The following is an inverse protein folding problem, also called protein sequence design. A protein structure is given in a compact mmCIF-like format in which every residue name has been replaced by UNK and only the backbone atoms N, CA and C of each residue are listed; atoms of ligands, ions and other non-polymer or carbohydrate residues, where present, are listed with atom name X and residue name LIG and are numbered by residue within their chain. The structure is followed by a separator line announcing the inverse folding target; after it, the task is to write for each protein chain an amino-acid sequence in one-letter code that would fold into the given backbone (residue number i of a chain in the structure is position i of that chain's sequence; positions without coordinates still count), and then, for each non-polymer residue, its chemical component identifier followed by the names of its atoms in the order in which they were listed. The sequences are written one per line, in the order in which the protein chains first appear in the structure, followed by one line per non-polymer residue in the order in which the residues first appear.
data_IF_669763091699
#
_entry.id   IF_669763091699
#
_cell.length_a   1.000
_cell.length_b   1.000
_cell.length_c   1.000
_cell.angle_alpha   90.00
_cell.angle_beta   90.00
_cell.angle_gamma   90.00
#
_symmetry.space_group_name_H-M   'P 1'
#
loop_
_entity.id
_entity.type
_entity.pdbx_description
1 polymer ?
#
# COMPACT_ATOMS: atom_id res chain seq x y z
N UNK A 1 -13.83 -17.18 14.89
CA UNK A 1 -14.17 -15.87 15.59
C UNK A 1 -15.33 -16.44 16.47
N UNK A 2 -16.64 -16.64 15.57
CA UNK A 2 -17.92 -16.93 16.12
C UNK A 2 -18.05 -18.09 17.68
N UNK A 3 -16.79 -18.78 17.36
CA UNK A 3 -17.08 -19.81 18.69
C UNK A 3 -16.37 -19.19 19.83
N UNK A 4 -15.39 -18.40 19.84
CA UNK A 4 -14.88 -18.10 20.75
C UNK A 4 -15.92 -17.08 21.25
N UNK A 5 -16.71 -15.96 20.70
CA UNK A 5 -17.61 -15.22 21.37
C UNK A 5 -18.84 -15.77 21.96
N UNK A 6 -19.54 -16.84 21.39
CA UNK A 6 -20.19 -17.81 21.89
C UNK A 6 -20.16 -18.35 23.13
N UNK A 7 -18.19 -19.10 23.32
CA UNK A 7 -18.15 -19.73 24.61
C UNK A 7 -18.40 -20.97 24.26
N UNK A 8 -17.44 -21.75 24.88
CA UNK A 8 -18.23 -23.14 24.97
C UNK A 8 -19.22 -23.65 25.78
N UNK A 9 -20.13 -24.21 25.12
CA UNK A 9 -21.46 -24.28 25.51
C UNK A 9 -21.57 -25.83 27.22
N UNK A 10 -19.89 -26.18 27.26
CA UNK A 10 -20.27 -27.06 28.78
C UNK A 10 -19.29 -25.84 30.04
N UNK A 11 -19.06 -24.70 29.27
CA UNK A 11 -18.60 -23.91 30.82
C UNK A 11 -19.48 -22.79 30.87
N UNK A 12 -19.16 -21.92 31.44
CA UNK A 12 -20.32 -20.87 32.07
C UNK A 12 -19.98 -19.92 30.67
N UNK A 13 -21.08 -19.18 30.91
CA UNK A 13 -21.61 -18.48 29.53
C UNK A 13 -20.11 -17.52 29.94
N UNK A 14 -20.20 -17.07 28.36
CA UNK A 14 -18.85 -15.53 28.39
C UNK A 14 -19.72 -13.96 28.76
N UNK A 15 -18.88 -12.95 29.55
CA UNK A 15 -19.27 -12.01 29.76
C UNK A 15 -20.08 -11.01 28.64
N UNK A 16 -21.34 -10.60 28.78
CA UNK A 16 -22.10 -10.13 27.30
C UNK A 16 -20.84 -8.86 26.87
N UNK A 17 -20.34 -8.47 27.63
CA UNK A 17 -19.14 -7.99 27.30
C UNK A 17 -18.37 -7.78 25.73
N UNK A 18 -17.82 -9.28 25.55
CA UNK A 18 -17.33 -9.79 24.76
C UNK A 18 -18.24 -10.36 23.35
N UNK A 19 -19.38 -9.82 23.38
CA UNK A 19 -20.03 -9.56 22.21
C UNK A 19 -19.81 -8.65 21.33
N UNK A 20 -18.51 -7.86 22.27
CA UNK A 20 -18.62 -6.08 21.49
C UNK A 20 -17.09 -5.49 21.39
N UNK A 21 -16.52 -6.59 21.94
CA UNK A 21 -14.67 -7.36 22.28
C UNK A 21 -14.31 -7.46 21.22
N UNK A 22 -12.61 -7.26 21.16
CA UNK A 22 -11.50 -7.44 20.05
C UNK A 22 -12.92 -8.50 18.39
N UNK A 23 -12.29 -7.94 17.21
CA UNK A 23 -13.01 -9.10 16.55
C UNK A 23 -14.03 -9.25 16.36
N UNK A 24 -15.20 -8.65 17.03
CA UNK A 24 -16.65 -9.38 17.11
C UNK A 24 -17.89 -8.90 15.88
N UNK A 25 -16.43 -7.94 14.60
CA UNK A 25 -16.88 -8.28 13.33
C UNK A 25 -16.72 -8.89 12.41
N UNK A 26 -15.56 -9.69 12.82
CA UNK A 26 -15.02 -10.68 12.35
C UNK A 26 -15.47 -12.13 12.26
N UNK A 27 -16.84 -12.32 12.47
CA UNK A 27 -17.26 -14.02 12.95
C UNK A 27 -17.53 -14.77 12.08
N UNK A 28 -16.90 -14.29 10.74
CA UNK A 28 -16.94 -15.45 9.64
C UNK A 28 -15.36 -16.09 10.00
N UNK A 29 -14.48 -15.57 10.09
CA UNK A 29 -13.18 -15.48 10.26
C UNK A 29 -13.02 -16.86 11.27
N UNK A 30 -12.16 -18.01 10.24
CA UNK A 30 -11.93 -19.01 11.08
C UNK A 30 -10.96 -19.67 10.64
N UNK A 31 -10.00 -19.85 10.95
CA UNK A 31 -8.28 -20.18 11.27
C UNK A 31 -7.93 -21.36 11.60
N UNK A 32 -7.52 -21.84 10.55
CA UNK A 32 -6.73 -23.64 10.79
C UNK A 32 -5.64 -24.06 10.30
N UNK A 33 -4.94 -22.91 9.69
CA UNK A 33 -3.61 -23.09 8.97
C UNK A 33 -2.50 -23.09 9.58
N UNK A 34 -1.55 -23.28 8.82
CA UNK A 34 -0.29 -23.18 9.65
C UNK A 34 0.43 -21.95 8.59
N UNK A 35 0.46 -20.61 9.38
CA UNK A 35 0.66 -19.46 9.08
C UNK A 35 2.62 -19.27 9.14
N UNK A 36 3.24 -18.56 8.98
CA UNK A 36 4.51 -18.05 9.29
C UNK A 36 4.12 -16.83 9.57
N UNK A 37 4.78 -16.76 11.12
CA UNK A 37 4.80 -16.03 11.88
C UNK A 37 6.26 -14.97 12.04
N UNK A 38 5.65 -13.55 12.32
CA UNK A 38 7.29 -12.71 12.77
C UNK A 38 8.20 -13.45 13.06
N UNK A 39 7.73 -13.66 14.57
CA UNK A 39 8.38 -13.88 15.80
C UNK A 39 8.29 -15.24 16.50
N UNK A 40 8.79 -16.23 17.21
CA UNK A 40 8.88 -17.60 17.18
C UNK A 40 8.18 -17.12 19.06
N UNK A 41 8.15 -15.92 19.78
CA UNK A 41 8.25 -15.65 20.70
C UNK A 41 7.73 -14.15 21.31
N UNK A 42 8.00 -12.98 20.93
CA UNK A 42 7.45 -11.63 21.13
C UNK A 42 5.90 -11.93 19.97
N UNK A 43 6.07 -12.00 19.02
CA UNK A 43 4.85 -12.19 18.12
C UNK A 43 4.44 -13.34 17.48
N UNK A 44 4.07 -14.13 18.14
CA UNK A 44 3.86 -15.62 17.79
C UNK A 44 2.46 -15.29 17.54
N UNK A 45 1.75 -14.88 16.22
CA UNK A 45 0.68 -14.01 15.87
C UNK A 45 1.00 -13.76 14.19
N UNK A 46 0.20 -14.20 13.46
CA UNK A 46 0.14 -13.70 11.92
C UNK A 46 -0.18 -12.00 11.56
N UNK A 47 0.74 -11.38 10.89
CA UNK A 47 0.23 -10.21 10.41
C UNK A 47 0.46 -10.30 8.76
N UNK A 48 -0.97 -9.79 8.41
CA UNK A 48 -0.89 -10.07 6.88
C UNK A 48 0.25 -9.22 6.08
N UNK A 49 0.66 -8.24 6.63
CA UNK A 49 1.87 -7.49 5.59
C UNK A 49 3.32 -8.19 5.70
N UNK A 50 3.33 -8.58 7.32
CA UNK A 50 4.60 -9.25 7.37
C UNK A 50 4.84 -10.46 6.59
N UNK A 51 3.57 -11.19 6.54
CA UNK A 51 3.09 -12.24 5.67
C UNK A 51 3.60 -12.37 4.10
N UNK A 52 3.44 -11.18 3.43
CA UNK A 52 4.04 -10.62 1.79
C UNK A 52 5.37 -10.94 1.99
N UNK A 53 6.06 -10.09 3.25
CA UNK A 53 7.68 -10.28 2.89
C UNK A 53 7.82 -11.45 3.64
N UNK A 54 7.25 -12.26 4.23
CA UNK A 54 7.96 -13.72 4.36
C UNK A 54 7.80 -14.70 2.92
N UNK A 55 6.79 -14.47 2.35
CA UNK A 55 6.72 -15.35 1.28
C UNK A 55 7.85 -15.12 0.03
N UNK A 56 8.27 -13.70 -0.21
CA UNK A 56 9.66 -13.94 -1.12
C UNK A 56 10.81 -15.01 -0.67
N UNK A 57 11.33 -14.96 0.41
CA UNK A 57 12.40 -15.70 0.66
C UNK A 57 11.86 -17.44 0.90
N UNK A 58 10.35 -17.48 1.24
CA UNK A 58 10.20 -19.07 1.20
C UNK A 58 9.85 -19.24 0.02
N UNK A 59 9.50 -18.29 -0.82
CA UNK A 59 9.29 -18.86 -2.18
C UNK A 59 10.71 -19.53 -3.10
N UNK A 60 11.76 -18.91 -2.68
CA UNK A 60 12.79 -19.82 -3.37
C UNK A 60 13.19 -21.39 -2.38
N UNK A 61 12.64 -21.83 -1.41
CA UNK A 61 12.72 -22.91 -1.17
C UNK A 61 11.45 -23.78 -1.34
N UNK A 62 10.28 -23.35 -0.96
CA UNK A 62 9.04 -23.95 -0.90
C UNK A 62 7.90 -22.76 -1.26
N UNK A 63 7.71 -22.70 -3.08
CA UNK A 63 6.93 -22.04 -3.96
C UNK A 63 5.68 -22.34 -3.35
N UNK A 64 5.48 -23.97 -3.24
CA UNK A 64 4.12 -23.83 -2.88
C UNK A 64 3.61 -23.64 -1.13
N UNK A 65 4.38 -23.79 -0.47
CA UNK A 65 3.90 -22.98 0.66
C UNK A 65 3.82 -21.71 0.44
N UNK A 66 5.17 -20.76 -0.08
CA UNK A 66 4.63 -19.37 -0.16
C UNK A 66 3.30 -19.14 -1.08
N UNK A 67 3.02 -19.60 -1.71
CA UNK A 67 1.84 -19.35 -2.84
C UNK A 67 0.23 -19.82 -1.72
N UNK A 68 0.56 -20.98 -0.47
CA UNK A 68 -0.36 -20.88 0.50
C UNK A 68 -0.45 -19.71 1.33
N UNK A 69 0.73 -19.22 1.77
CA UNK A 69 0.24 -18.36 2.56
C UNK A 69 -0.31 -16.67 2.36
N UNK A 70 0.13 -16.70 0.65
CA UNK A 70 -0.95 -15.23 0.22
C UNK A 70 -2.35 -16.24 -0.10
N UNK A 71 -2.77 -17.15 -0.57
CA UNK A 71 -3.57 -17.54 -0.77
C UNK A 71 -4.43 -18.11 0.45
N UNK A 72 -4.05 -18.17 1.34
CA UNK A 72 -5.11 -18.07 2.75
C UNK A 72 -5.74 -16.99 3.13
N UNK A 73 -4.79 -15.82 3.13
CA UNK A 73 -5.83 -14.63 3.67
C UNK A 73 -6.42 -14.14 2.56
N UNK A 74 -7.00 -14.59 1.43
CA UNK A 74 -7.94 -14.29 0.48
C UNK A 74 -8.77 -15.10 0.59
N UNK A 75 -9.27 -16.20 1.68
CA UNK A 75 -10.13 -17.07 1.66
C UNK A 75 -11.33 -17.08 1.89
N UNK A 76 -12.45 -17.37 1.97
CA UNK A 76 -14.17 -17.07 2.05
C UNK A 76 -13.43 -16.98 3.62
N UNK A 77 -13.16 -17.91 4.56
CA UNK A 77 -13.39 -17.92 5.65
C UNK A 77 -11.97 -17.05 6.72
N UNK A 78 -11.40 -16.56 5.23
CA UNK A 78 -10.29 -15.13 6.32
C UNK A 78 -10.63 -14.08 5.51
N UNK A 79 -11.03 -13.24 4.46
CA UNK A 79 -11.17 -11.93 4.34
C UNK A 79 -12.41 -11.82 4.56
N UNK A 80 -12.75 -10.23 5.04
CA UNK A 80 -13.90 -9.93 4.87
C UNK A 80 -14.55 -9.75 3.62
N UNK A 81 -16.24 -10.19 3.96
CA UNK A 81 -17.13 -10.05 2.91
C UNK A 81 -17.51 -9.03 2.51
N UNK A 82 -16.51 -7.74 3.13
CA UNK A 82 -16.22 -6.01 2.27
C UNK A 82 -15.17 -6.18 1.53
N UNK A 83 -14.47 -6.87 1.14
CA UNK A 83 -13.14 -7.04 0.48
C UNK A 83 -11.71 -6.88 1.57
N UNK A 84 -11.61 -6.69 2.33
CA UNK A 84 -10.89 -6.33 3.91
C UNK A 84 -9.76 -7.88 4.01
N UNK A 85 -8.51 -7.04 4.03
CA UNK A 85 -7.90 -8.43 4.46
C UNK A 85 -7.45 -8.81 6.02
N UNK A 86 -7.66 -9.18 6.61
CA UNK A 86 -7.38 -9.02 8.27
C UNK A 86 -6.18 -8.72 8.67
N UNK A 87 -6.13 -7.90 9.29
CA UNK A 87 -4.69 -7.36 9.98
C UNK A 87 -3.62 -8.69 10.53
N UNK A 88 -4.12 -8.40 11.74
CA UNK A 88 -3.73 -9.54 12.39
C UNK A 88 -4.37 -9.68 13.91
N UNK A 89 -3.87 -11.14 14.59
CA UNK A 89 -4.87 -11.73 15.55
C UNK A 89 -5.46 -10.82 16.80
N UNK A 90 -4.65 -9.28 16.89
CA UNK A 90 -5.68 -8.95 17.70
C UNK A 90 -6.30 -7.38 17.38
N UNK A 91 -6.34 -7.18 15.97
CA UNK A 91 -6.92 -6.16 15.50
C UNK A 91 -7.26 -6.61 14.15
N UNK A 92 -8.19 -7.80 13.74
CA UNK A 92 -8.43 -7.79 12.25
C UNK A 92 -8.84 -6.84 11.39
N UNK A 93 -9.54 -6.24 11.78
CA UNK A 93 -10.04 -4.86 11.30
C UNK A 93 -9.32 -3.69 11.12
N UNK A 94 -7.85 -3.69 11.24
CA UNK A 94 -6.69 -2.74 10.82
C UNK A 94 -6.42 -2.49 9.75
N UNK A 95 -5.84 -2.15 9.31
CA UNK A 95 -5.50 -1.34 7.75
C UNK A 95 -4.06 -2.02 7.81
N UNK A 96 -3.33 -2.25 7.20
CA UNK A 96 -2.08 -3.13 6.87
C UNK A 96 -1.69 -2.02 5.16
N UNK A 97 -0.11 -1.91 4.94
CA UNK A 97 0.31 -1.70 3.50
C UNK A 97 -0.67 -2.84 2.80
N UNK A 98 -0.86 -2.40 1.50
CA UNK A 98 -1.81 -3.62 0.61
C UNK A 98 -0.54 -4.21 -0.72
N UNK A 99 1.15 -4.86 0.25
CA UNK A 99 2.04 -5.68 -0.02
C UNK A 99 1.61 -6.44 -1.18
N UNK A 100 0.49 -7.28 -0.21
CA UNK A 100 -0.08 -8.34 -0.93
C UNK A 100 0.08 -8.78 -2.70
N UNK A 101 -0.82 -7.76 -3.15
CA UNK A 101 -0.32 -7.91 -4.65
C UNK A 101 1.30 -7.75 -5.26
N UNK A 102 1.99 -7.28 -4.50
CA UNK A 102 3.36 -7.29 -5.01
C UNK A 102 4.28 -8.47 -4.36
N UNK A 103 3.84 -9.14 -3.49
CA UNK A 103 4.28 -10.23 -3.23
C UNK A 103 3.60 -11.62 -3.94
N UNK A 104 2.38 -11.53 -4.51
CA UNK A 104 1.72 -12.48 -5.24
C UNK A 104 1.91 -12.19 -6.33
N UNK A 105 2.86 -11.16 -6.88
CA UNK A 105 3.28 -11.37 -8.52
C UNK A 105 4.67 -11.85 -8.12
N UNK A 106 5.77 -11.31 -6.77
CA UNK A 106 6.82 -11.68 -6.84
C UNK A 106 6.80 -13.46 -6.56
N UNK A 107 5.89 -13.80 -5.62
CA UNK A 107 6.21 -15.25 -5.67
C UNK A 107 5.84 -16.31 -7.18
N UNK A 108 4.72 -15.72 -7.96
CA UNK A 108 4.48 -15.86 -9.34
C UNK A 108 5.73 -16.25 -10.40
N UNK A 109 6.70 -14.84 -10.18
CA UNK A 109 7.96 -14.73 -11.30
C UNK A 109 8.65 -15.81 -10.38
N UNK A 110 9.45 -15.96 -9.21
CA UNK A 110 10.04 -16.46 -8.71
C UNK A 110 9.42 -18.12 -8.89
N UNK A 111 8.63 -18.73 -9.10
CA UNK A 111 7.85 -19.96 -8.68
C UNK A 111 7.86 -20.00 -10.74
N UNK A 112 7.69 -19.39 -11.36
CA UNK A 112 7.96 -19.50 -12.71
C UNK A 112 9.39 -19.95 -13.55
N UNK A 113 10.45 -18.79 -12.76
CA UNK A 113 11.64 -18.98 -13.30
C UNK A 113 12.12 -20.34 -12.70
N UNK A 114 11.85 -20.93 -11.62
CA UNK A 114 12.19 -22.41 -10.82
C UNK A 114 11.99 -23.04 -12.08
N UNK A 115 10.67 -23.17 -12.40
CA UNK A 115 9.45 -24.13 -13.30
C UNK A 115 10.29 -24.05 -15.02
N UNK A 116 10.35 -22.93 -15.23
CA UNK A 116 11.24 -23.15 -16.77
C UNK A 116 9.35 -23.23 -17.34
N UNK A 117 8.26 -22.80 -17.16
CA UNK A 117 7.30 -22.73 -17.57
C UNK A 117 6.71 -21.68 -17.53
N UNK A 118 5.42 -21.33 -17.60
CA UNK A 118 4.46 -20.07 -18.01
C UNK A 118 4.02 -19.83 -16.50
N UNK A 119 4.03 -20.44 -15.40
CA UNK A 119 4.02 -20.55 -14.03
C UNK A 119 2.88 -20.80 -13.84
N UNK A 120 2.38 -20.57 -12.39
CA UNK A 120 1.13 -20.87 -11.85
C UNK A 120 0.37 -19.99 -12.04
N UNK A 121 -0.62 -19.97 -13.29
CA UNK A 121 -1.81 -19.12 -13.65
C UNK A 121 -2.83 -18.97 -12.89
N UNK A 122 -3.20 -20.35 -12.59
CA UNK A 122 -4.46 -20.51 -11.50
C UNK A 122 -4.47 -19.76 -10.38
N UNK A 123 -3.15 -19.83 -9.26
CA UNK A 123 -2.63 -19.12 -8.67
C UNK A 123 -2.76 -17.81 -8.67
N UNK A 124 -2.27 -17.27 -9.55
CA UNK A 124 -2.21 -15.81 -10.00
C UNK A 124 -3.68 -15.58 -10.35
N UNK A 125 -4.17 -15.97 -10.89
CA UNK A 125 -5.68 -15.60 -11.43
C UNK A 125 -6.88 -15.46 -9.81
N UNK A 126 -6.64 -16.60 -9.12
CA UNK A 126 -7.27 -16.86 -7.78
C UNK A 126 -7.01 -15.78 -6.80
N UNK A 127 -5.80 -15.10 -6.77
CA UNK A 127 -5.45 -14.18 -5.39
C UNK A 127 -5.93 -12.71 -6.26
N UNK A 128 -5.51 -12.92 -7.70
CA UNK A 128 -6.09 -11.47 -8.26
C UNK A 128 -7.68 -11.13 -8.39
N UNK A 129 -7.88 -12.11 -7.82
CA UNK A 129 -9.39 -11.35 -8.39
C UNK A 129 -10.34 -11.43 -6.68
N UNK A 130 -9.58 -11.88 -5.57
CA UNK A 130 -9.51 -11.27 -4.50
C UNK A 130 -8.94 -10.07 -3.73
N UNK A 131 -7.84 -9.87 -4.64
CA UNK A 131 -7.33 -8.28 -4.83
C UNK A 131 -7.94 -7.47 -5.27
N UNK A 132 -9.09 -7.83 -6.66
CA UNK A 132 -10.01 -6.51 -6.77
C UNK A 132 -10.99 -6.42 -5.96
N UNK A 133 -11.71 -7.26 -5.06
CA UNK A 133 -12.13 -6.80 -3.89
C UNK A 133 -11.55 -6.06 -2.90
N UNK A 134 -10.44 -6.32 -2.53
CA UNK A 134 -9.50 -5.62 -1.74
C UNK A 134 -9.39 -4.21 -2.18
N UNK A 135 -8.88 -3.74 -2.85
CA UNK A 135 -8.42 -2.51 -4.37
C UNK A 135 -10.02 -2.13 -3.80
N UNK A 136 -11.26 -2.30 -4.40
CA UNK A 136 -12.64 -2.08 -3.99
C UNK A 136 -12.69 -1.52 -2.62
N UNK A 137 -12.39 -2.15 -1.53
CA UNK A 137 -12.60 -1.92 -0.51
C UNK A 137 -12.06 -0.86 -0.31
N UNK A 138 -10.24 -0.67 -0.51
CA UNK A 138 -9.61 0.78 0.11
C UNK A 138 -10.00 1.68 -0.67
N UNK A 139 -10.17 1.62 -2.11
CA UNK A 139 -10.96 3.18 -2.78
C UNK A 139 -12.53 3.80 -1.92
N UNK A 140 -12.95 2.83 -1.53
CA UNK A 140 -14.55 3.04 -1.02
C UNK A 140 -14.54 3.27 0.41
N UNK A 141 -13.41 2.68 1.35
CA UNK A 141 -12.77 3.07 2.54
C UNK A 141 -12.06 3.54 3.21
N UNK A 142 -11.12 4.32 2.43
CA UNK A 142 -9.70 4.80 2.35
C UNK A 142 -9.46 5.84 1.71
N UNK A 143 -10.51 6.32 1.18
CA UNK A 143 -10.22 7.74 -0.08
C UNK A 143 -11.55 8.49 0.56
N UNK A 144 -11.73 8.75 1.88
CA UNK A 144 -12.91 9.60 2.05
C UNK A 144 -13.50 10.80 1.45
N UNK A 145 -12.79 11.14 0.61
CA UNK A 145 -13.06 12.54 -0.24
C UNK A 145 -13.06 12.24 -1.49
N UNK A 146 -13.09 10.89 -1.87
CA UNK A 146 -12.99 10.43 -3.63
C UNK A 146 -12.19 11.31 -4.70
N UNK A 147 -10.77 11.70 -3.63
CA UNK A 147 -9.59 12.60 -4.54
C UNK A 147 -8.74 11.60 -4.99
N UNK A 148 -8.52 10.29 -4.42
CA UNK A 148 -7.63 9.43 -4.82
C UNK A 148 -6.27 9.58 -4.16
N UNK A 149 -6.82 10.52 -2.71
CA UNK A 149 -5.47 10.75 -1.96
C UNK A 149 -6.37 9.95 -0.37
N UNK A 150 -5.45 8.88 0.17
CA UNK A 150 -5.52 7.76 0.45
C UNK A 150 -5.18 8.17 2.36
N UNK A 151 -5.97 7.42 2.97
CA UNK A 151 -5.74 7.05 4.68
C UNK A 151 -5.75 5.79 4.63
N UNK A 152 -5.17 5.22 5.48
CA UNK A 152 -4.92 3.88 6.53
C UNK A 152 -4.53 4.13 7.58
N UNK A 153 -4.98 3.76 8.86
CA UNK A 153 -4.81 3.93 10.00
C UNK A 153 -3.04 2.99 10.04
N UNK A 154 -3.13 2.00 10.69
CA UNK A 154 -2.07 1.67 10.94
C UNK A 154 -1.89 1.16 9.50
N UNK A 155 -0.43 1.57 9.39
CA UNK A 155 0.64 1.04 7.91
C UNK A 155 1.64 0.59 8.44
N UNK A 156 2.04 -0.07 9.49
CA UNK A 156 3.36 -0.71 10.20
C UNK A 156 4.14 0.01 10.43
N UNK A 157 3.93 1.34 10.40
CA UNK A 157 4.89 2.26 11.10
C UNK A 157 4.90 3.58 11.72
N UNK A 158 4.41 2.73 13.60
CA UNK A 158 3.60 3.29 14.33
C UNK A 158 4.27 4.24 15.07
N UNK A 159 6.03 4.20 15.47
CA UNK A 159 6.75 5.21 16.23
C UNK A 159 7.43 6.38 15.23
N UNK A 160 6.58 6.57 14.03
CA UNK A 160 7.92 7.66 13.01
C UNK A 160 6.54 8.54 12.38
N UNK A 161 5.25 8.36 13.29
CA UNK A 161 4.33 9.58 13.17
C UNK A 161 3.95 10.61 13.98
N UNK A 162 3.42 11.54 13.90
CA UNK A 162 2.74 12.50 15.23
C UNK A 162 1.30 12.04 15.85
N UNK A 163 0.41 11.26 14.98
CA UNK A 163 -0.50 10.79 15.45
C UNK A 163 -0.73 8.75 16.11
N UNK A 164 -1.18 8.38 16.82
CA UNK A 164 -1.88 7.17 16.36
C UNK A 164 -3.02 7.16 15.66
N UNK A 165 -2.39 6.83 14.26
CA UNK A 165 -3.36 7.44 13.25
C UNK A 165 -4.45 6.16 13.26
N UNK A 166 -4.45 4.81 14.09
CA UNK A 166 -5.32 3.81 14.44
C UNK A 166 -6.84 4.29 15.59
N UNK A 167 -6.29 5.54 15.90
CA UNK A 167 -7.19 6.60 16.86
C UNK A 167 -8.24 8.02 15.89
N UNK A 168 -9.19 8.21 16.66
CA UNK A 168 -9.84 9.64 16.01
C UNK A 168 -8.72 10.54 16.42
N UNK A 169 -8.49 11.48 15.30
CA UNK A 169 -7.61 12.44 15.42
C UNK A 169 -8.31 13.98 16.81
N UNK A 170 -7.01 14.25 17.86
CA UNK A 170 -7.97 14.89 19.08
C UNK A 170 -8.16 16.07 18.09
N UNK A 171 -7.90 16.59 17.02
CA UNK A 171 -8.49 17.75 16.33
C UNK A 171 -10.15 17.04 15.74
N UNK A 172 -10.83 16.34 15.57
CA UNK A 172 -12.17 16.08 15.15
C UNK A 172 -12.16 16.04 13.53
N UNK A 173 -10.77 16.32 12.95
CA UNK A 173 -10.91 16.08 11.47
C UNK A 173 -10.17 15.06 10.75
N UNK A 174 -9.50 14.57 9.72
CA UNK A 174 -9.16 13.79 8.67
C UNK A 174 -7.63 13.82 9.02
N UNK A 175 -6.52 12.99 8.19
CA UNK A 175 -5.22 12.72 7.77
C UNK A 175 -5.37 12.61 6.38
N UNK A 176 -5.04 13.24 5.26
CA UNK A 176 -3.80 12.88 4.09
C UNK A 176 -2.80 12.02 4.37
N UNK A 177 -2.43 10.72 3.58
CA UNK A 177 -1.32 10.19 4.24
C UNK A 177 -0.65 9.49 2.91
N UNK A 178 0.73 10.27 3.18
CA UNK A 178 2.05 10.57 2.16
C UNK A 178 1.99 8.63 1.50
N UNK A 179 2.12 8.22 2.75
CA UNK A 179 2.39 6.37 2.44
C UNK A 179 0.97 5.66 1.89
N UNK A 180 -0.08 5.87 2.83
CA UNK A 180 -1.11 5.63 2.13
C UNK A 180 -1.53 5.41 0.91
N UNK A 181 -1.75 6.60 0.33
CA UNK A 181 -1.46 7.31 -1.11
C UNK A 181 -0.25 6.27 -2.27
N UNK A 182 0.72 6.10 -1.35
CA UNK A 182 1.84 5.97 -2.51
C UNK A 182 1.73 4.04 -2.19
N UNK A 183 1.51 3.46 -1.49
CA UNK A 183 1.25 2.03 -1.27
C UNK A 183 -0.34 1.66 -2.37
N UNK A 184 -0.99 2.62 -2.48
CA UNK A 184 -2.38 2.59 -3.38
C UNK A 184 -1.58 2.54 -5.08
N UNK A 185 -1.02 3.50 -4.95
CA UNK A 185 0.09 3.54 -6.45
C UNK A 185 0.30 2.72 -6.38
N UNK A 186 1.69 1.75 -5.99
CA UNK A 186 1.88 1.16 -5.69
C UNK A 186 1.21 -0.35 -5.84
N UNK A 187 0.38 -0.33 -5.42
CA UNK A 187 -1.05 -1.29 -5.16
C UNK A 187 -1.48 -1.53 -6.83
N UNK A 188 -2.13 -0.37 -7.36
CA UNK A 188 -2.40 -0.11 -8.91
C UNK A 188 -1.65 -0.58 -9.72
N UNK A 189 -0.51 -0.17 -9.41
CA UNK A 189 1.13 -1.00 -10.49
C UNK A 189 0.86 -2.53 -9.95
N UNK A 190 0.94 -3.19 -9.56
CA UNK A 190 1.00 -4.08 -9.20
C UNK A 190 -0.25 -5.21 -9.78
N UNK A 191 -1.35 -4.67 -9.71
CA UNK A 191 -2.56 -5.02 -10.11
C UNK A 191 -2.51 -5.23 -11.96
N UNK A 192 -2.15 -4.03 -12.01
CA UNK A 192 -1.75 -3.98 -13.73
C UNK A 192 -0.96 -4.89 -13.71
N UNK A 193 0.58 -4.96 -13.53
CA UNK A 193 1.51 -6.36 -13.95
C UNK A 193 0.17 -7.52 -13.95
N UNK A 194 -0.18 -7.95 -13.02
CA UNK A 194 -0.89 -8.57 -12.83
C UNK A 194 -1.72 -9.35 -14.21
N UNK A 195 -2.56 -8.72 -13.90
CA UNK A 195 -3.59 -7.85 -14.85
C UNK A 195 -3.25 -8.35 -16.69
N UNK A 196 -1.91 -7.70 -16.98
CA UNK A 196 -1.08 -7.81 -17.97
C UNK A 196 -0.60 -9.09 -18.49
N UNK A 197 0.01 -9.92 -17.23
CA UNK A 197 0.01 -11.42 -17.60
C UNK A 197 -0.89 -12.12 -18.21
N UNK A 198 -2.11 -11.61 -17.06
CA UNK A 198 -3.38 -12.99 -16.92
C UNK A 198 -3.11 -12.47 -19.04
N UNK A 199 -4.05 -11.51 -19.30
CA UNK A 199 -4.24 -10.85 -19.79
C UNK A 199 -3.31 -11.96 -21.80
N UNK A 200 -2.34 -11.93 -21.44
CA UNK A 200 -1.34 -12.50 -22.85
C UNK A 200 -2.25 -14.56 -22.70
N UNK A 201 -2.99 -14.87 -21.86
CA UNK A 201 -3.78 -15.95 -21.42
C UNK A 201 -5.48 -15.87 -21.51
N UNK A 202 -5.67 -15.09 -21.27
CA UNK A 202 -6.94 -14.68 -21.31
C UNK A 202 -7.52 -13.19 -21.33
N UNK A 203 -7.87 -12.89 -22.92
CA UNK A 203 -8.06 -11.32 -23.30
C UNK A 203 -9.15 -10.25 -22.46
N UNK A 204 -9.93 -11.08 -21.50
CA UNK A 204 -10.78 -10.55 -20.88
C UNK A 204 -9.82 -9.81 -19.59
N UNK A 205 -8.82 -9.85 -19.47
CA UNK A 205 -8.14 -9.13 -18.49
C UNK A 205 -6.93 -8.05 -19.22
N UNK A 206 -7.86 -7.30 -20.65
CA UNK A 206 -7.32 -6.34 -20.86
C UNK A 206 -8.12 -5.22 -20.69
N UNK A 207 -9.24 -5.27 -20.03
CA UNK A 207 -10.53 -4.38 -19.70
C UNK A 207 -9.93 -3.87 -18.36
N UNK A 208 -9.24 -4.81 -16.94
CA UNK A 208 -9.22 -4.10 -16.01
C UNK A 208 -7.66 -3.80 -15.90
N UNK A 209 -6.84 -4.10 -16.69
CA UNK A 209 -5.51 -3.50 -16.66
C UNK A 209 -5.88 -1.92 -17.24
N UNK A 210 -6.55 -1.92 -17.97
CA UNK A 210 -6.85 0.07 -17.91
C UNK A 210 -7.57 0.71 -16.73
N UNK A 211 -7.86 -0.18 -16.14
CA UNK A 211 -8.75 0.84 -14.80
C UNK A 211 -7.53 0.21 -13.82
N UNK A 212 -6.67 0.23 -13.83
CA UNK A 212 -5.15 0.22 -13.04
C UNK A 212 -4.30 0.93 -13.32
N UNK A 213 -4.26 0.83 -14.17
CA UNK A 213 -3.18 2.28 -15.27
C UNK A 213 -4.01 3.42 -14.88
N UNK A 214 -5.44 3.62 -15.24
CA UNK A 214 -6.00 4.84 -15.29
C UNK A 214 -5.60 5.69 -14.10
N UNK A 215 -5.94 4.70 -12.34
CA UNK A 215 -6.71 4.88 -11.71
C UNK A 215 -4.86 5.14 -10.74
N UNK A 216 -3.87 4.46 -11.20
CA UNK A 216 -2.25 4.91 -11.13
C UNK A 216 -2.03 6.64 -11.24
N UNK A 217 -2.41 6.89 -12.68
CA UNK A 217 -2.15 8.03 -13.09
C UNK A 217 -2.82 9.31 -11.83
N UNK A 218 -4.45 9.01 -12.22
CA UNK A 218 -5.27 9.47 -10.75
C UNK A 218 -4.71 10.02 -9.65
N UNK A 219 -3.83 8.91 -9.35
CA UNK A 219 -3.20 9.09 -7.86
C UNK A 219 -2.07 10.05 -8.05
N UNK A 220 -1.02 9.81 -8.94
CA UNK A 220 -0.15 10.42 -9.27
C UNK A 220 -0.38 11.73 -9.50
N UNK A 221 -1.80 12.21 -10.15
CA UNK A 221 -1.93 13.56 -10.63
C UNK A 221 -2.47 14.43 -9.05
N UNK A 222 -2.98 13.57 -8.36
CA UNK A 222 -3.52 13.96 -6.57
C UNK A 222 -2.24 14.19 -6.03
N UNK A 223 -1.53 13.21 -5.46
CA UNK A 223 -0.34 13.50 -5.16
C UNK A 223 0.43 14.38 -5.57
N UNK A 224 0.09 15.30 -6.34
CA UNK A 224 1.27 15.93 -7.04
C UNK A 224 0.64 17.98 -7.46
N UNK A 225 -0.44 18.11 -6.72
CA UNK A 225 -1.33 19.12 -6.99
C UNK A 225 -1.66 19.78 -7.99
N UNK A 226 -1.62 18.80 -9.42
CA UNK A 226 -1.12 19.19 -10.59
C UNK A 226 -2.55 19.86 -10.78
N UNK A 227 -3.87 19.29 -10.65
CA UNK A 227 -4.94 20.57 -10.53
C UNK A 227 -5.19 21.67 -9.83
N UNK A 228 -3.80 22.35 -9.30
CA UNK A 228 -4.13 23.42 -8.66
C UNK A 228 -5.33 24.24 -7.52
N UNK A 229 -5.85 22.60 -7.01
CA UNK A 229 -6.85 23.20 -6.20
C UNK A 229 -5.82 23.05 -4.60
N UNK A 230 -4.55 23.28 -4.12
CA UNK A 230 -3.86 23.52 -3.05
C UNK A 230 -3.44 22.45 -2.00
N UNK A 231 -3.85 20.67 -2.84
CA UNK A 231 -3.88 19.91 -1.74
C UNK A 231 -3.27 18.65 -2.46
N UNK A 232 -1.73 18.92 -2.25
CA UNK A 232 -0.41 17.82 -3.14
C UNK A 232 0.15 17.34 -1.33
N UNK A 233 0.35 16.11 -1.63
CA UNK A 233 1.40 15.97 -0.39
C UNK A 233 2.84 16.12 -0.32
N UNK A 234 3.29 16.84 -1.84
CA UNK A 234 4.38 17.26 -1.97
C UNK A 234 4.92 18.84 -1.37
N UNK A 235 5.77 19.14 -0.23
CA UNK A 235 5.73 20.40 -0.31
C UNK A 235 7.04 20.76 -0.86
N UNK A 236 6.63 21.92 -1.27
CA UNK A 236 7.85 22.83 -2.21
C UNK A 236 9.23 23.48 -1.60
N UNK A 237 8.81 23.70 -0.46
CA UNK A 237 9.63 24.48 0.28
C UNK A 237 10.68 23.81 1.07
N UNK A 238 10.43 22.64 1.15
CA UNK A 238 10.99 21.52 2.27
C UNK A 238 11.62 20.14 0.71
N UNK A 239 10.48 20.10 -0.75
CA UNK A 239 11.03 19.64 -1.50
C UNK A 239 10.74 17.67 -0.90
N UNK A 240 10.04 17.61 -0.19
CA UNK A 240 9.66 16.16 0.38
C UNK A 240 8.10 16.25 0.53
N UNK A 241 7.99 14.98 1.02
CA UNK A 241 6.40 14.39 1.07
C UNK A 241 6.44 14.39 2.33
N UNK A 242 4.91 14.60 2.65
CA UNK A 242 4.40 14.83 4.35
C UNK A 242 3.17 14.50 4.10
N UNK A 243 2.86 13.97 5.40
CA UNK A 243 0.97 13.72 5.32
C UNK A 243 0.76 15.28 5.78
N UNK A 244 -0.77 15.46 5.75
CA UNK A 244 -1.50 16.75 5.53
C UNK A 244 -2.68 16.62 6.77
N UNK A 245 -2.75 17.20 7.90
CA UNK A 245 -3.94 17.06 8.72
C UNK A 245 -5.04 17.94 7.80
N UNK A 246 -5.75 17.94 7.77
CA UNK A 246 -7.28 18.44 7.71
C UNK A 246 -8.57 18.80 8.73
N UNK A 247 -8.29 19.85 8.51
CA UNK A 247 -9.15 20.50 10.46
C UNK A 247 -10.32 20.88 10.04
N UNK A 248 -11.33 20.85 11.02
CA UNK A 248 -12.91 20.73 10.16
C UNK A 248 -13.72 22.17 10.01
N UNK A 249 -12.38 23.22 10.41
CA UNK A 249 -12.49 24.64 10.18
C UNK A 249 -11.69 24.97 8.68
N UNK A 250 -11.31 23.64 7.70
CA UNK A 250 -11.40 24.06 6.40
C UNK A 250 -9.75 24.13 6.06
N UNK A 251 -8.85 24.55 7.13
CA UNK A 251 -8.00 24.41 7.42
C UNK A 251 -6.74 23.46 6.79
N UNK A 252 -5.64 22.98 6.01
CA UNK A 252 -5.11 22.25 5.94
C UNK A 252 -3.32 22.05 6.17
N UNK A 253 -3.16 21.70 7.08
CA UNK A 253 -1.57 21.61 7.52
C UNK A 253 -0.52 20.25 7.54
N UNK A 254 0.71 20.62 6.71
CA UNK A 254 1.10 19.56 6.63
C UNK A 254 2.36 19.71 7.93
N UNK A 255 2.21 17.79 8.27
CA UNK A 255 2.91 17.36 9.20
C UNK A 255 4.70 17.11 8.99
N UNK A 256 5.42 18.22 8.56
CA UNK A 256 6.44 18.29 8.47
C UNK A 256 7.54 17.32 9.33
N UNK A 257 7.38 15.91 9.91
CA UNK A 257 7.82 14.96 10.10
C UNK A 257 8.96 14.18 8.82
N UNK A 258 10.04 14.24 8.59
CA UNK A 258 10.48 13.75 7.56
C UNK A 258 11.16 12.03 8.33
N UNK A 259 10.38 11.06 7.98
CA UNK A 259 10.18 9.49 8.06
C UNK A 259 10.24 9.10 6.29
N UNK A 260 10.16 7.81 7.04
CA UNK A 260 10.19 6.55 6.04
C UNK A 260 8.65 7.03 5.02
N UNK A 261 7.75 7.44 5.21
CA UNK A 261 6.33 7.72 5.04
C UNK A 261 6.79 8.58 3.70
N UNK A 262 7.98 9.86 3.89
CA UNK A 262 7.66 10.54 3.10
C UNK A 262 8.64 10.07 1.72
N UNK A 263 9.23 8.61 1.86
CA UNK A 263 10.44 8.10 0.86
C UNK A 263 9.51 6.99 0.15
N UNK A 264 8.74 6.24 0.82
CA UNK A 264 7.48 5.70 0.53
C UNK A 264 6.98 5.76 -1.02
N UNK A 265 6.48 6.94 -1.64
CA UNK A 265 6.94 7.28 -3.15
C UNK A 265 7.83 6.34 -4.03
N UNK A 266 8.84 6.48 -3.60
CA UNK A 266 9.89 5.40 -4.40
C UNK A 266 9.21 3.84 -4.64
N UNK A 267 9.16 3.41 -3.81
CA UNK A 267 8.43 1.57 -4.15
C UNK A 267 7.19 1.94 -5.49
N UNK A 268 6.40 3.07 -5.74
CA UNK A 268 5.93 2.92 -6.64
C UNK A 268 6.38 3.39 -8.08
N UNK A 269 6.58 2.41 -8.59
CA UNK A 269 7.55 2.40 -9.93
C UNK A 269 6.92 1.00 -10.89
N UNK A 270 7.15 1.07 -11.89
CA UNK A 270 7.04 -0.17 -13.04
C UNK A 270 7.54 -0.01 -14.50
N UNK A 271 7.95 -1.01 -14.82
CA UNK A 271 8.50 -0.66 -16.10
C UNK A 271 7.87 -1.51 -17.19
N UNK A 272 7.13 -0.70 -18.09
CA UNK A 272 6.56 -1.47 -19.23
C UNK A 272 7.40 -1.86 -20.97
N UNK A 273 7.15 -3.01 -21.11
CA UNK A 273 7.92 -3.08 -22.22
C UNK A 273 7.30 -2.75 -23.09
N UNK A 274 7.63 -2.04 -24.45
CA UNK A 274 6.61 -2.08 -25.83
C UNK A 274 6.11 -3.38 -26.30
N UNK A 275 7.04 -4.68 -26.36
CA UNK A 275 6.64 -5.53 -27.01
C UNK A 275 5.15 -6.40 -25.77
N UNK A 276 4.61 -5.71 -25.08
CA UNK A 276 3.83 -6.16 -24.06
C UNK A 276 2.39 -5.53 -25.10
N UNK A 277 2.79 -3.82 -25.32
CA UNK A 277 1.90 -3.16 -26.08
C UNK A 277 1.28 -3.83 -27.37
N UNK A 278 2.39 -4.48 -28.10
CA UNK A 278 2.12 -5.31 -29.50
C UNK A 278 1.01 -6.74 -29.43
N UNK A 279 1.30 -7.10 -27.90
CA UNK A 279 1.06 -7.97 -27.72
C UNK A 279 -0.33 -8.18 -27.20
N UNK A 280 -0.85 -7.04 -26.57
CA UNK A 280 -1.90 -6.50 -25.88
C UNK A 280 -3.00 -5.15 -27.03
N UNK A 281 -2.81 -5.52 -28.05
CA UNK A 281 -3.43 -4.60 -28.97
C UNK A 281 -4.90 -3.73 -28.48
N UNK A 282 -5.81 -4.37 -27.71
CA UNK A 282 -6.75 -3.57 -26.92
C UNK A 282 -6.90 -3.03 -25.89
N UNK A 283 -6.15 -3.19 -24.77
CA UNK A 283 -5.40 -2.31 -24.02
C UNK A 283 -4.39 -1.54 -24.42
N UNK A 284 -3.26 -0.98 -25.60
CA UNK A 284 -2.32 -0.51 -26.26
C UNK A 284 -3.44 0.97 -26.58
N UNK A 285 -4.73 0.32 -27.68
CA UNK A 285 -5.56 0.71 -28.06
C UNK A 285 -6.15 1.93 -27.00
N UNK A 286 -6.50 1.21 -25.76
CA UNK A 286 -7.41 2.07 -24.45
C UNK A 286 -6.55 3.09 -23.84
N UNK A 287 -5.51 2.77 -24.06
CA UNK A 287 -3.82 3.65 -23.48
C UNK A 287 -3.83 4.66 -24.03
N UNK A 288 -3.50 4.36 -25.23
CA UNK A 288 -3.25 5.83 -26.13
C UNK A 288 -4.42 6.42 -26.63
N UNK A 289 -5.99 6.23 -26.34
CA UNK A 289 -6.87 6.67 -26.41
C UNK A 289 -7.21 7.13 -25.08
N UNK A 290 -6.66 7.12 -23.75
CA UNK A 290 -7.02 7.44 -22.65
C UNK A 290 -5.69 8.73 -22.33
N UNK A 291 -4.59 8.42 -22.87
CA UNK A 291 -4.02 9.45 -22.80
C UNK A 291 -3.95 10.79 -23.91
N UNK A 292 -4.73 10.75 -25.09
CA UNK A 292 -4.67 11.69 -25.80
C UNK A 292 -6.00 12.43 -25.31
N UNK A 293 -6.91 11.47 -24.64
CA UNK A 293 -8.08 12.65 -24.03
C UNK A 293 -7.91 13.40 -22.84
N UNK A 294 -6.59 12.74 -21.79
CA UNK A 294 -6.20 13.10 -20.59
C UNK A 294 -4.59 13.57 -21.03
N UNK A 295 -4.37 14.67 -21.66
CA UNK A 295 -2.74 15.18 -21.91
C UNK A 295 -2.17 15.41 -20.35
N UNK A 296 -3.19 15.83 -19.60
CA UNK A 296 -3.00 16.71 -18.07
C UNK A 296 -1.88 15.38 -17.27
N UNK A 297 -2.75 14.01 -17.69
CA UNK A 297 -2.23 12.97 -16.89
C UNK A 297 -1.36 12.61 -17.83
N UNK A 298 -1.08 12.24 -19.09
CA UNK A 298 -0.44 11.82 -19.91
C UNK A 298 1.43 12.54 -19.57
N UNK A 299 1.21 13.43 -19.28
CA UNK A 299 2.37 14.22 -19.17
C UNK A 299 3.42 13.39 -17.66
N UNK A 300 2.70 12.87 -16.95
CA UNK A 300 2.68 11.88 -15.93
C UNK A 300 2.82 10.27 -16.21
N UNK A 301 3.31 10.49 -17.67
CA UNK A 301 4.14 9.15 -17.75
C UNK A 301 5.19 9.19 -19.17
N UNK A 302 6.27 8.71 -18.19
CA UNK A 302 7.85 9.38 -18.99
C UNK A 302 7.71 9.35 -20.15
N UNK A 303 8.42 9.69 -20.80
CA UNK A 303 8.29 10.27 -22.26
C UNK A 303 7.79 8.70 -23.37
N UNK A 304 6.49 8.74 -22.93
CA UNK A 304 5.29 8.40 -23.42
C UNK A 304 5.66 7.98 -25.32
N UNK A 305 5.81 9.12 -25.74
CA UNK A 305 6.08 9.55 -27.15
C UNK A 305 7.56 9.61 -27.38
N UNK A 306 8.24 9.24 -26.79
CA UNK A 306 9.73 9.40 -26.76
C UNK A 306 10.35 7.78 -26.16
N UNK A 307 10.41 7.20 -27.11
CA UNK A 307 11.29 5.71 -27.12
C UNK A 307 12.59 5.73 -26.09
N UNK A 308 12.64 5.15 -24.96
CA UNK A 308 13.94 4.86 -24.47
C UNK A 308 14.85 3.89 -24.98
N UNK A 309 16.00 3.36 -24.66
CA UNK A 309 16.57 2.12 -25.14
C UNK A 309 15.64 0.81 -25.02
N UNK A 310 15.77 0.46 -26.04
CA UNK A 310 14.38 -0.48 -26.43
C UNK A 310 13.00 -0.22 -26.00
N UNK A 311 12.29 0.87 -26.20
CA UNK A 311 11.32 1.68 -25.88
C UNK A 311 10.66 1.31 -24.88
N UNK A 312 10.87 1.41 -23.86
CA UNK A 312 10.77 0.61 -22.37
C UNK A 312 9.75 2.34 -21.92
N UNK A 313 8.71 2.00 -21.55
CA UNK A 313 7.83 3.27 -20.79
C UNK A 313 8.16 3.48 -19.09
N UNK A 314 8.32 3.95 -18.45
CA UNK A 314 8.35 4.10 -16.87
C UNK A 314 7.19 4.75 -16.46
N UNK A 315 6.14 3.75 -15.65
CA UNK A 315 5.49 4.40 -14.82
C UNK A 315 6.22 4.47 -13.31
N UNK A 316 5.82 5.52 -13.04
CA UNK A 316 6.55 6.27 -11.31
C UNK A 316 5.38 7.11 -11.18
N UNK A 317 5.64 7.24 -9.82
CA UNK A 317 4.90 8.73 -9.00
C UNK A 317 6.30 9.92 -9.17
N UNK A 318 7.54 9.50 -8.71
CA UNK A 318 8.59 10.35 -9.03
C UNK A 318 9.64 10.40 -10.12
N UNK A 319 9.79 11.35 -10.70
CA UNK A 319 10.17 11.91 -11.87
C UNK A 319 11.47 12.98 -11.65
N UNK A 320 12.30 13.18 -12.20
CA UNK A 320 12.83 13.88 -12.78
C UNK A 320 13.78 14.38 -11.19
N UNK A 321 13.09 15.78 -10.88
CA UNK A 321 13.78 16.35 -9.50
C UNK A 321 13.39 15.92 -8.17
N UNK A 322 12.01 15.37 -8.09
CA UNK A 322 11.43 14.78 -6.94
C UNK A 322 12.32 13.73 -6.63
N UNK A 323 12.26 12.78 -7.46
CA UNK A 323 13.20 11.87 -7.28
C UNK A 323 14.57 12.35 -6.33
N UNK A 324 15.37 13.33 -7.75
CA UNK A 324 16.85 13.56 -7.02
C UNK A 324 16.31 14.17 -5.60
N UNK A 325 15.74 15.25 -5.22
CA UNK A 325 15.51 15.76 -4.38
C UNK A 325 15.62 14.37 -3.18
N UNK A 326 14.28 13.14 -3.25
CA UNK A 326 14.52 12.17 -2.27
C UNK A 326 15.73 11.45 -1.81
N UNK A 327 16.42 11.05 -2.99
CA UNK A 327 17.30 10.23 -3.44
C UNK A 327 18.37 11.44 -2.38
N UNK A 328 18.64 12.66 -2.58
CA UNK A 328 19.23 13.40 -1.98
C UNK A 328 19.61 13.10 -0.35
N UNK A 329 18.33 13.31 0.03
CA UNK A 329 18.19 13.10 1.58
C UNK A 329 18.10 11.94 1.76
N UNK A 330 17.68 10.78 1.26
CA UNK A 330 18.04 9.24 1.48
C UNK A 330 19.12 8.84 1.86
N UNK A 331 20.44 9.57 0.97
CA UNK A 331 21.41 9.46 0.79
C UNK A 331 22.54 10.10 1.67
N UNK A 332 21.79 10.85 2.41
CA UNK A 332 22.36 11.95 3.23
C UNK A 332 22.64 11.16 4.87
N UNK A 333 24.24 11.07 5.06
CA UNK A 333 24.47 10.34 6.58
C UNK A 333 24.07 11.06 7.66
N UNK A 334 23.65 12.50 7.47
CA UNK A 334 23.12 13.86 8.54
C UNK A 334 21.53 13.61 8.48
N UNK A 335 21.05 12.95 7.37
CA UNK A 335 19.76 12.39 7.39
C UNK A 335 19.07 11.18 7.60
N UNK A 336 18.80 10.53 6.90
CA UNK A 336 18.29 8.83 6.57
C UNK A 336 19.64 7.98 6.49
N UNK A 337 20.71 8.26 6.22
CA UNK A 337 21.62 7.00 5.66
C UNK A 337 22.52 6.63 6.85
N UNK A 338 22.53 5.45 7.15
CA UNK A 338 22.99 5.43 8.52
C UNK A 338 24.04 4.48 7.93
N UNK A 339 25.28 3.81 8.88
CA UNK A 339 26.50 2.77 8.67
C UNK A 339 25.45 1.10 8.66
N UNK A 340 24.43 1.24 9.01
CA UNK A 340 23.37 0.27 9.03
C UNK A 340 22.70 -0.18 7.83
N UNK A 341 22.31 1.37 7.19
CA UNK A 341 20.89 1.19 6.37
C UNK A 341 20.07 2.37 6.48
N UNK A 342 18.89 2.16 5.91
CA UNK A 342 18.39 3.87 5.99
C UNK A 342 17.68 3.98 6.88
N UNK A 343 17.41 5.02 7.77
CA UNK A 343 16.11 5.54 9.00
C UNK A 343 15.06 5.18 8.24
N UNK A 344 14.21 4.85 9.90
CA UNK A 344 13.00 5.10 9.63
C UNK A 344 12.34 6.51 9.83
N UNK A 345 13.21 7.52 10.42
CA UNK A 345 13.20 8.81 11.03
C UNK A 345 14.63 9.20 10.40
N UNK A 346 14.46 10.71 9.93
CA UNK A 346 15.56 11.13 9.55
C UNK A 346 16.47 11.51 11.23
N UNK A 347 17.51 11.47 11.33
CA UNK A 347 18.72 11.85 12.08
C UNK A 347 18.31 13.30 12.23
N UNK A 348 17.86 14.37 11.19
CA UNK A 348 17.49 16.19 11.41
C UNK A 348 16.73 16.15 12.94
N UNK A 349 15.49 15.31 13.18
CA UNK A 349 14.91 15.59 14.30
C UNK A 349 15.72 15.02 15.50
N UNK A 350 16.88 14.66 15.41
CA UNK A 350 17.68 15.02 16.70
C UNK A 350 17.43 16.02 17.22
N UNK A 351 17.97 17.06 16.95
CA UNK A 351 18.48 19.09 16.83
C UNK A 351 17.13 19.60 16.66
N UNK A 352 16.02 19.04 15.48
CA UNK A 352 14.83 19.09 15.44
C UNK A 352 13.81 18.90 15.10
N UNK A 353 13.54 18.46 16.83
CA UNK A 353 12.39 17.71 17.13
C UNK A 353 10.44 18.45 16.60
N UNK A 354 10.14 17.89 15.88
CA UNK A 354 8.75 18.11 15.13
C UNK A 354 7.58 18.32 16.62
N UNK A 355 6.90 19.62 16.30
CA UNK A 355 5.87 19.79 17.68
C UNK A 355 4.83 20.29 17.18
N UNK A 356 3.90 19.70 17.09
CA UNK A 356 2.42 20.21 17.05
C UNK A 356 1.57 20.54 18.18
N UNK A 357 0.93 22.19 18.28
CA UNK A 357 0.05 22.21 19.71
C UNK A 357 -1.13 21.74 18.52
N UNK A 358 -2.42 21.33 19.12
CA UNK A 358 -3.74 21.14 19.23
C UNK A 358 -4.61 22.07 19.76
N UNK A 359 -5.68 22.37 19.38
CA UNK A 359 -7.20 23.43 20.16
C UNK A 359 -7.18 22.49 21.62
N UNK A 360 -6.86 22.73 22.27
CA UNK A 360 -6.98 21.99 24.15
C UNK A 360 -5.61 21.87 24.55
N UNK A 361 -4.70 22.45 23.69
CA UNK A 361 -2.98 22.92 24.48
C UNK A 361 -2.40 21.68 24.86
N UNK A 362 -2.56 20.24 24.26
CA UNK A 362 -2.02 19.39 23.87
C UNK A 362 -0.71 19.32 22.69
N UNK A 363 0.39 19.36 23.36
CA UNK A 363 1.29 19.25 21.97
C UNK A 363 1.79 17.36 21.96
N UNK A 364 2.41 17.41 20.88
CA UNK A 364 2.57 16.03 20.28
C UNK A 364 4.12 16.27 19.55
N UNK A 365 4.73 15.44 20.25
CA UNK A 365 6.15 15.83 19.26
C UNK A 365 6.72 14.64 18.72
N UNK A 366 7.56 14.51 17.64
CA UNK A 366 8.20 13.82 16.99
C UNK A 366 9.59 13.95 16.86
N UNK A 367 10.31 13.25 18.12
CA UNK A 367 11.71 13.22 18.44
C UNK A 367 12.47 12.12 17.48
N UNK A 368 13.56 12.19 17.08
CA UNK A 368 14.66 11.23 16.68
C UNK A 368 15.27 10.38 18.12
N UNK A 369 14.99 8.92 18.52
CA UNK A 369 15.47 8.72 18.87
C UNK A 369 16.72 7.35 18.52
N UNK A 370 18.03 7.62 19.04
CA UNK A 370 19.08 6.27 18.57
C UNK A 370 17.93 5.56 18.78
N UNK A 371 18.30 4.44 17.97
CA UNK A 371 18.10 2.79 18.17
C UNK A 371 19.17 1.98 17.88
#
# INVERSE_FOLDING_TARGET
VRRWLAGDPTQPPPPAVRRRGRNSGWQHLDAFEVLSMPDAWEYPWFAAWDLAFHTIPLARLDPAFAKQQLDVLTREWYLHPNGQLPAYEWAFGDVNPPVHAWATWRVFQIDREQRGDAGDLVFLERVFHKLLLNFTWWVNRKDSDGRNIFQGGFLGLDNIGLFDRSAPLPTGGHMHQSDGTSWMAMYSLNLLQISLELALHNPVYQDIATKFFEHFLAIAHAMTDMGGDGVGLWDEEDEFFYDELHLPDGKHVPLKVRSMVGLIPLFAVEVMEHSCLDELPEFARRLNWFLEQRPDLATLVSRWYEPGTGERHLLSLLRGHRMKRLLTRLLDETEFLAPHGVRALSRYHLDHPYSLTINGGATHTVQYEPG
#
